data_IF_572580134706
#
_entry.id   IF_572580134706
#
_cell.length_a   1.000
_cell.length_b   1.000
_cell.length_c   1.000
_cell.angle_alpha   90.00
_cell.angle_beta   90.00
_cell.angle_gamma   90.00
#
_symmetry.space_group_name_H-M   'P 1'
#
loop_
_entity.id
_entity.type
_entity.pdbx_description
1 polymer ?
#
# COMPACT_ATOMS: atom_id res chain seq x y z
N UNK A 1 11.13 6.17 1.25
CA UNK A 1 11.13 4.96 2.33
C UNK A 1 10.09 5.20 3.46
N UNK A 2 9.82 6.35 4.02
CA UNK A 2 8.95 6.83 5.24
C UNK A 2 7.89 6.04 4.56
N UNK A 3 7.28 6.38 3.37
CA UNK A 3 6.05 6.31 2.82
C UNK A 3 6.16 4.66 2.40
N UNK A 4 6.93 4.40 2.17
CA UNK A 4 7.17 2.54 1.15
C UNK A 4 7.06 1.76 2.33
N UNK A 5 7.88 2.26 3.87
CA UNK A 5 7.56 1.06 5.00
C UNK A 5 6.02 1.34 5.73
N UNK A 6 5.76 2.82 5.63
CA UNK A 6 4.28 2.93 5.98
C UNK A 6 3.29 2.26 5.62
N UNK A 7 3.56 1.96 4.27
CA UNK A 7 2.49 1.51 2.90
C UNK A 7 2.51 0.05 3.52
N UNK A 8 3.99 -0.67 3.40
CA UNK A 8 3.96 -2.31 4.15
C UNK A 8 3.49 -2.45 5.52
N UNK A 9 3.89 -1.68 6.32
CA UNK A 9 3.13 -1.67 7.47
C UNK A 9 1.74 -2.11 7.29
N UNK A 10 0.55 -0.64 6.24
CA UNK A 10 -0.58 -1.16 6.07
C UNK A 10 -1.10 -1.92 5.32
N UNK A 11 -0.36 -2.57 4.32
CA UNK A 11 -0.78 -3.27 3.75
C UNK A 11 -0.65 -5.31 4.58
N UNK A 12 0.62 -5.35 5.43
CA UNK A 12 1.25 -6.54 6.32
C UNK A 12 -0.10 -6.50 7.10
N UNK A 13 -0.44 -5.53 8.03
CA UNK A 13 -1.33 -5.40 8.90
C UNK A 13 -2.90 -5.81 8.37
N UNK A 14 -3.02 -5.04 7.52
CA UNK A 14 -4.45 -5.64 6.93
C UNK A 14 -4.82 -6.54 5.99
N UNK A 15 -3.76 -7.28 5.42
CA UNK A 15 -3.64 -8.50 4.95
C UNK A 15 -3.88 -9.69 6.05
N UNK A 16 -2.67 -9.53 7.09
CA UNK A 16 -2.82 -10.82 8.09
C UNK A 16 -3.84 -10.70 9.08
N UNK A 17 -4.91 -9.95 9.08
CA UNK A 17 -5.82 -9.63 9.95
C UNK A 17 -7.10 -10.13 9.11
N UNK A 18 -7.09 -9.87 8.03
CA UNK A 18 -8.65 -9.48 7.26
C UNK A 18 -9.43 -10.62 7.53
N UNK A 19 -8.77 -11.94 7.82
CA UNK A 19 -9.55 -13.13 8.04
C UNK A 19 -10.45 -13.43 9.52
N UNK A 20 -9.56 -12.52 10.60
CA UNK A 20 -9.96 -12.56 11.89
C UNK A 20 -10.88 -11.40 11.98
N UNK A 21 -10.54 -10.43 11.11
CA UNK A 21 -11.96 -9.09 11.11
C UNK A 21 -13.15 -9.59 10.05
N UNK A 22 -13.19 -10.69 9.42
CA UNK A 22 -14.06 -11.22 8.74
C UNK A 22 -15.20 -11.74 9.60
N UNK A 23 -14.40 -12.54 10.54
CA UNK A 23 -15.21 -13.59 11.25
C UNK A 23 -15.58 -13.15 12.41
N UNK A 24 -14.90 -11.85 12.93
CA UNK A 24 -15.18 -11.56 14.50
C UNK A 24 -15.48 -10.51 14.60
N UNK A 25 -15.91 -9.37 13.90
CA UNK A 25 -16.14 -8.33 13.46
C UNK A 25 -17.24 -8.40 12.63
N UNK A 26 -17.51 -9.29 11.22
CA UNK A 26 -18.38 -9.10 10.79
C UNK A 26 -19.42 -10.83 10.67
N UNK A 27 -18.99 -11.10 11.91
CA UNK A 27 -19.51 -12.65 11.93
C UNK A 27 -19.85 -13.85 10.98
N UNK A 28 -18.93 -13.75 10.01
CA UNK A 28 -18.98 -14.15 8.62
C UNK A 28 -18.57 -15.98 8.81
N UNK A 29 -18.93 -16.56 8.71
CA UNK A 29 -17.97 -18.48 8.74
C UNK A 29 -16.40 -18.12 7.78
N UNK A 30 -15.99 -18.94 8.60
CA UNK A 30 -14.60 -19.54 8.03
C UNK A 30 -14.52 -19.67 6.59
N UNK A 31 -15.48 -20.43 6.32
CA UNK A 31 -15.78 -20.74 4.47
C UNK A 31 -16.00 -19.52 4.11
N UNK A 32 -17.13 -18.55 4.01
CA UNK A 32 -17.15 -17.29 3.45
C UNK A 32 -16.23 -16.43 3.53
N UNK A 33 -15.51 -15.88 4.80
CA UNK A 33 -14.14 -14.96 5.26
C UNK A 33 -12.96 -15.73 3.98
N UNK A 34 -12.93 -16.85 4.08
CA UNK A 34 -11.69 -17.98 2.93
C UNK A 34 -11.98 -17.64 1.89
N UNK A 35 -13.45 -17.34 1.34
CA UNK A 35 -13.57 -16.96 0.01
C UNK A 35 -13.44 -15.75 -0.15
N UNK A 36 -13.73 -14.60 0.88
CA UNK A 36 -13.37 -13.03 0.27
C UNK A 36 -12.23 -12.99 -0.08
N UNK A 37 -11.53 -13.57 0.89
CA UNK A 37 -9.79 -13.25 1.12
C UNK A 37 -9.71 -13.79 -0.35
N UNK A 38 -9.41 -15.11 -0.67
CA UNK A 38 -9.19 -15.73 -1.66
C UNK A 38 -9.79 -14.77 -2.84
N UNK A 39 -10.79 -14.13 -3.33
CA UNK A 39 -11.63 -12.98 -4.15
C UNK A 39 -10.35 -11.73 -4.05
N UNK A 40 -10.00 -11.39 -2.91
CA UNK A 40 -9.21 -10.37 -2.54
C UNK A 40 -7.88 -10.29 -3.16
N UNK A 41 -7.37 -11.75 -2.92
CA UNK A 41 -5.89 -11.80 -3.56
C UNK A 41 -6.16 -12.13 -4.77
N UNK A 42 -7.38 -12.54 -5.69
CA UNK A 42 -6.72 -12.38 -7.36
C UNK A 42 -7.16 -10.79 -7.75
N UNK A 43 -8.10 -9.99 -6.58
CA UNK A 43 -7.84 -8.60 -6.71
C UNK A 43 -6.64 -8.00 -6.50
N UNK A 44 -5.96 -7.90 -5.64
CA UNK A 44 -4.62 -8.08 -5.24
C UNK A 44 -3.61 -8.57 -6.86
N UNK A 45 -3.81 -9.40 -7.19
CA UNK A 45 -2.73 -9.77 -8.61
C UNK A 45 -3.46 -9.16 -9.34
N UNK A 46 -4.47 -8.33 -9.75
CA UNK A 46 -5.25 -7.40 -10.63
C UNK A 46 -4.57 -6.23 -10.17
N UNK A 47 -4.75 -5.47 -9.31
CA UNK A 47 -4.15 -4.31 -8.66
C UNK A 47 -2.67 -4.29 -8.96
N UNK A 48 -1.52 -5.19 -8.76
CA UNK A 48 0.14 -5.27 -9.24
C UNK A 48 0.04 -5.17 -11.20
N UNK A 49 -0.78 -5.88 -11.57
CA UNK A 49 -0.53 -5.79 -12.74
C UNK A 49 -1.30 -4.50 -13.52
N UNK A 50 -2.27 -3.81 -13.19
CA UNK A 50 -3.08 -2.81 -13.65
C UNK A 50 -2.16 -1.48 -13.01
N UNK A 51 -1.99 -1.60 -11.88
CA UNK A 51 -1.00 -0.70 -11.37
C UNK A 51 0.32 -0.18 -12.23
N UNK A 52 0.91 -1.44 -12.35
CA UNK A 52 2.31 -1.67 -13.47
C UNK A 52 2.20 -0.96 -14.59
N UNK A 53 0.84 -1.25 -15.63
CA UNK A 53 0.35 -0.55 -16.80
C UNK A 53 0.11 1.12 -16.67
N UNK A 54 -0.68 1.52 -15.66
CA UNK A 54 -1.13 2.51 -14.82
C UNK A 54 0.47 3.29 -15.10
N UNK A 55 1.37 3.03 -14.32
CA UNK A 55 2.95 3.55 -14.30
C UNK A 55 3.35 4.15 -14.95
N UNK A 56 3.28 2.96 -16.27
CA UNK A 56 4.46 2.82 -17.38
C UNK A 56 3.85 4.25 -18.27
N UNK A 57 2.37 3.83 -18.56
CA UNK A 57 1.72 5.21 -19.33
C UNK A 57 1.87 6.51 -18.57
N UNK A 58 2.12 6.38 -17.53
CA UNK A 58 2.05 8.33 -16.70
C UNK A 58 3.40 8.20 -16.88
N UNK A 59 4.22 7.67 -16.76
CA UNK A 59 5.91 7.78 -16.94
C UNK A 59 6.01 8.45 -17.90
N UNK A 60 5.26 7.83 -18.78
CA UNK A 60 5.94 8.15 -20.60
C UNK A 60 5.21 10.00 -20.71
N UNK A 61 4.62 9.94 -20.04
CA UNK A 61 3.43 11.71 -19.55
C UNK A 61 4.51 12.45 -19.18
N UNK A 62 4.88 11.92 -17.71
CA UNK A 62 5.64 12.69 -16.75
C UNK A 62 6.38 11.79 -15.96
N UNK A 63 7.82 13.02 -15.71
CA UNK A 63 9.17 12.64 -15.11
C UNK A 63 8.88 11.55 -13.55
N UNK A 64 7.68 12.17 -12.88
CA UNK A 64 7.20 11.65 -11.42
C UNK A 64 5.64 10.67 -11.78
N UNK A 65 5.49 10.04 -12.91
CA UNK A 65 4.32 9.22 -13.41
C UNK A 65 4.15 8.31 -12.45
N UNK A 66 5.20 7.54 -12.26
CA UNK A 66 4.98 6.32 -11.17
C UNK A 66 4.83 6.86 -10.01
N UNK A 67 5.00 7.91 -9.31
CA UNK A 67 5.40 8.53 -7.71
C UNK A 67 3.46 8.38 -7.96
N UNK A 68 2.98 9.42 -8.55
CA UNK A 68 1.67 9.78 -8.85
C UNK A 68 0.65 8.91 -8.63
N UNK A 69 1.10 7.39 -9.50
CA UNK A 69 0.30 6.32 -9.77
C UNK A 69 0.65 5.37 -8.40
N UNK A 70 1.49 5.52 -7.61
CA UNK A 70 1.77 4.94 -6.25
C UNK A 70 0.65 5.38 -4.84
N UNK A 71 0.85 7.06 -5.20
CA UNK A 71 0.26 7.89 -4.77
C UNK A 71 -1.40 7.40 -4.80
N UNK A 72 -1.72 7.35 -5.95
CA UNK A 72 -3.56 6.73 -6.07
C UNK A 72 -3.38 5.75 -5.55
N UNK A 73 -2.85 4.44 -6.08
CA UNK A 73 -3.32 3.24 -4.97
C UNK A 73 -3.78 3.78 -4.13
N UNK A 74 -2.55 4.55 -3.05
CA UNK A 74 -2.51 4.49 -1.72
C UNK A 74 -3.77 5.61 -0.95
N UNK A 75 -3.88 6.41 -2.00
CA UNK A 75 -4.84 7.25 -1.90
C UNK A 75 -6.45 6.54 -1.51
N UNK A 76 -6.71 5.56 -3.21
CA UNK A 76 -8.04 5.22 -3.35
C UNK A 76 -8.16 3.83 -2.12
N UNK A 77 -6.90 2.91 -1.63
CA UNK A 77 -7.06 2.31 -0.96
C UNK A 77 -7.94 2.74 0.70
N UNK A 78 -7.57 4.07 1.13
CA UNK A 78 -8.68 4.90 2.35
C UNK A 78 -10.03 4.83 2.62
N UNK A 79 -10.55 5.21 1.42
CA UNK A 79 -12.17 5.16 1.26
C UNK A 79 -12.71 3.47 0.88
N UNK A 80 -11.56 2.19 0.33
CA UNK A 80 -12.08 1.12 0.41
C UNK A 80 -11.99 0.34 1.50
N UNK A 81 -11.38 0.80 2.27
CA UNK A 81 -10.70 0.50 3.52
C UNK A 81 -11.85 0.59 4.37
N UNK A 82 -12.04 1.86 4.70
CA UNK A 82 -12.82 2.35 5.69
C UNK A 82 -13.98 2.00 5.35
N UNK A 83 -14.24 2.06 3.75
CA UNK A 83 -16.38 1.33 3.68
C UNK A 83 -16.07 0.05 4.06
N UNK A 84 -14.82 -0.98 4.41
CA UNK A 84 -14.68 -2.29 4.46
C UNK A 84 -15.26 -2.09 5.76
N UNK A 85 -14.81 -1.60 6.71
CA UNK A 85 -14.46 -1.47 7.94
C UNK A 85 -15.75 -1.30 8.51
N UNK A 86 -16.53 -0.03 7.58
CA UNK A 86 -17.48 0.25 8.52
C UNK A 86 -18.93 -0.52 8.42
N UNK A 87 -19.06 -1.27 6.85
CA UNK A 87 -20.22 -1.92 5.94
C UNK A 87 -20.31 -3.17 7.00
N UNK A 88 -22.11 -3.57 7.03
CA UNK A 88 -21.97 -5.04 7.23
C UNK A 88 -21.72 -5.90 6.43
N UNK A 89 -21.89 -7.50 6.68
CA UNK A 89 -21.89 -8.76 5.84
C UNK A 89 -22.82 -8.10 4.31
N UNK A 90 -22.09 -8.32 3.41
CA UNK A 90 -23.17 -8.08 2.16
C UNK A 90 -22.26 -7.84 0.96
N UNK A 91 -23.10 -7.49 -0.22
CA UNK A 91 -21.97 -7.17 -1.15
C UNK A 91 -21.33 -6.14 -1.36
N UNK A 92 -21.43 -5.07 -0.49
CA UNK A 92 -21.15 -3.98 -0.05
C UNK A 92 -19.86 -4.21 0.38
N UNK A 93 -19.47 -5.57 1.47
CA UNK A 93 -18.31 -5.39 2.27
C UNK A 93 -17.34 -6.61 0.96
N UNK A 94 -18.16 -7.36 0.54
CA UNK A 94 -17.10 -8.02 -0.72
C UNK A 94 -16.58 -7.01 -1.75
N UNK A 95 -17.23 -6.18 -2.36
CA UNK A 95 -16.72 -5.18 -2.88
C UNK A 95 -15.50 -4.31 -2.53
N UNK A 96 -15.99 -3.97 -0.91
CA UNK A 96 -14.67 -3.02 -1.12
C UNK A 96 -13.73 -3.70 -0.52
N UNK A 97 -13.84 -4.88 0.13
CA UNK A 97 -12.58 -6.12 0.08
C UNK A 97 -12.09 -5.99 -1.11
N UNK A 98 -12.30 -6.68 -1.61
CA UNK A 98 -11.75 -6.61 -3.29
C UNK A 98 -10.76 -5.45 -3.91
N UNK A 99 -11.49 -4.75 -3.76
CA UNK A 99 -11.02 -2.47 -3.71
C UNK A 99 -10.05 -2.73 -2.97
N UNK A 100 -10.39 -3.06 -1.48
CA UNK A 100 -9.28 -2.22 -0.88
C UNK A 100 -7.68 -3.17 -1.25
N UNK A 101 -7.42 -4.57 -1.31
CA UNK A 101 -7.20 -5.53 -1.48
C UNK A 101 -6.26 -5.09 -3.37
N UNK A 102 -7.19 -4.63 -4.20
CA UNK A 102 -6.81 -4.33 -5.20
C UNK A 102 -5.45 -2.70 -5.36
N UNK A 103 -6.27 -1.43 -4.37
CA UNK A 103 -5.44 -0.80 -4.51
C UNK A 103 -4.69 -0.86 -3.44
N UNK A 104 -4.54 -1.53 -2.58
CA UNK A 104 -3.32 -1.84 -1.72
C UNK A 104 -2.02 -2.26 -2.42
N UNK A 105 -2.27 -3.70 -3.45
CA UNK A 105 -1.47 -3.88 -4.53
C UNK A 105 -0.82 -3.61 -4.94
N UNK A 106 -1.19 -2.42 -5.82
CA UNK A 106 -1.16 -1.60 -7.14
C UNK A 106 0.01 -1.07 -6.98
N UNK A 107 0.62 -0.62 -5.56
CA UNK A 107 2.05 0.23 -5.57
C UNK A 107 2.65 -0.99 -6.25
N UNK A 108 2.78 -2.25 -5.88
CA UNK A 108 4.21 -3.00 -5.82
C UNK A 108 4.70 -2.90 -7.30
N UNK A 109 4.71 -3.18 -7.76
CA UNK A 109 5.14 -2.93 -9.45
C UNK A 109 5.70 -1.56 -9.82
N UNK A 110 4.73 -0.64 -9.98
CA UNK A 110 5.53 0.91 -9.97
C UNK A 110 6.40 1.34 -8.83
N UNK A 111 6.72 0.85 -7.46
CA UNK A 111 7.55 1.21 -6.66
C UNK A 111 9.12 0.31 -6.94
N UNK A 112 8.77 -1.14 -7.66
CA UNK A 112 10.03 -1.52 -8.15
C UNK A 112 11.06 -0.65 -8.94
N UNK A 113 9.81 -0.34 -9.62
CA UNK A 113 10.64 -0.25 -11.38
C UNK A 113 10.67 1.39 -10.92
N UNK A 114 10.59 2.09 -9.86
CA UNK A 114 10.93 3.77 -9.43
C UNK A 114 12.74 2.95 -8.81
N UNK A 115 12.36 2.16 -8.13
CA UNK A 115 13.60 2.00 -6.90
C UNK A 115 15.13 1.61 -8.38
N UNK A 116 15.08 0.91 -9.20
CA UNK A 116 15.44 0.70 -10.09
C UNK A 116 15.96 2.32 -11.08
N UNK A 117 15.04 2.95 -11.72
CA UNK A 117 15.20 4.07 -11.96
C UNK A 117 16.32 5.21 -11.43
N UNK A 118 16.11 4.93 -9.87
CA UNK A 118 16.58 6.08 -8.95
C UNK A 118 17.94 5.71 -8.69
N UNK A 119 18.31 3.87 -8.67
CA UNK A 119 19.78 3.32 -8.54
C UNK A 119 20.64 3.65 -9.46
N UNK A 120 21.65 3.99 -8.37
CA UNK A 120 22.79 4.35 -9.39
C UNK A 120 23.64 3.27 -10.19
N UNK A 121 24.42 3.52 -11.36
CA UNK A 121 24.52 2.18 -12.30
C UNK A 121 25.25 1.27 -11.67
N UNK A 122 24.22 0.09 -11.88
CA UNK A 122 24.94 -1.27 -11.69
C UNK A 122 24.45 -1.20 -9.69
N UNK A 123 23.83 -0.36 -9.24
CA UNK A 123 23.39 -0.76 -7.80
C UNK A 123 22.43 -0.80 -7.94
N UNK A 124 21.56 -1.36 -8.83
CA UNK A 124 20.18 -1.40 -8.65
C UNK A 124 19.39 -2.91 -7.94
N UNK A 125 20.40 -4.21 -7.86
CA UNK A 125 20.02 -5.17 -7.03
C UNK A 125 19.80 -4.30 -5.93
N UNK A 126 21.53 -3.74 -5.40
CA UNK A 126 21.29 -3.72 -3.35
C UNK A 126 20.04 -2.65 -3.19
N UNK A 127 19.97 -1.64 -3.92
CA UNK A 127 18.85 -0.81 -3.84
C UNK A 127 17.39 -1.32 -3.13
N UNK A 128 17.10 -2.09 -4.46
CA UNK A 128 16.10 -3.37 -4.07
C UNK A 128 16.01 -3.86 -3.15
N UNK A 129 16.97 -4.74 -2.60
CA UNK A 129 17.34 -5.00 -1.40
C UNK A 129 17.15 -4.47 -0.29
N UNK A 130 17.91 -3.16 0.05
CA UNK A 130 17.55 -2.23 0.58
C UNK A 130 16.00 -1.70 1.20
N UNK A 131 15.43 -1.35 0.05
CA UNK A 131 14.27 -0.95 0.24
C UNK A 131 13.67 -1.91 0.61
N UNK A 132 13.49 -3.39 0.51
CA UNK A 132 12.91 -4.73 0.72
C UNK A 132 12.71 -5.35 2.20
N UNK A 133 14.05 -4.39 2.62
CA UNK A 133 15.02 -4.80 3.90
C UNK A 133 14.08 -4.22 4.52
N UNK A 134 14.22 -2.87 4.19
CA UNK A 134 13.31 -2.18 5.34
C UNK A 134 12.03 -1.88 5.29
N UNK A 135 10.89 -2.09 4.54
CA UNK A 135 9.58 -2.36 4.33
C UNK A 135 9.73 -3.28 5.29
N UNK A 136 10.22 -4.55 4.75
CA UNK A 136 10.00 -5.69 5.71
C UNK A 136 9.74 -5.28 7.53
N UNK A 137 11.17 -5.25 7.87
CA UNK A 137 11.58 -4.75 9.09
C UNK A 137 10.81 -4.16 9.79
N UNK A 138 10.67 -2.63 9.49
CA UNK A 138 10.46 -1.91 9.86
C UNK A 138 8.67 -1.96 9.87
N UNK A 139 8.08 -2.39 8.58
CA UNK A 139 6.53 -2.22 8.11
C UNK A 139 5.86 -3.84 8.52
N UNK A 140 6.01 -4.08 7.61
CA UNK A 140 5.50 -5.39 7.77
C UNK A 140 5.45 -6.70 9.18
N UNK A 141 7.29 -6.72 9.45
CA UNK A 141 7.14 -7.48 10.69
C UNK A 141 7.12 -7.42 11.99
N UNK A 142 6.69 -5.96 12.22
CA UNK A 142 5.73 -5.43 13.23
C UNK A 142 4.38 -5.19 13.50
N UNK A 143 4.01 -5.14 12.18
CA UNK A 143 2.74 -5.01 11.75
C UNK A 143 1.54 -5.86 12.37
N UNK A 144 1.99 -7.60 12.22
CA UNK A 144 0.58 -8.08 13.24
C UNK A 144 0.61 -7.94 14.71
N UNK A 145 1.86 -7.73 15.24
CA UNK A 145 2.17 -7.63 16.75
C UNK A 145 1.31 -6.52 17.29
N UNK A 146 1.33 -5.09 16.76
CA UNK A 146 0.58 -3.72 16.43
C UNK A 146 -0.81 -4.32 16.48
N UNK A 147 -1.07 -5.13 15.65
CA UNK A 147 -2.82 -5.23 15.32
C UNK A 147 -3.31 -6.27 16.59
N UNK A 148 -2.46 -7.21 16.95
CA UNK A 148 -2.76 -7.88 18.20
C UNK A 148 -2.93 -7.06 19.46
N UNK A 149 -2.09 -6.43 19.83
CA UNK A 149 -2.14 -5.68 21.18
C UNK A 149 -3.24 -4.65 20.71
N UNK A 150 -3.86 -3.75 19.86
CA UNK A 150 -5.04 -3.23 19.67
C UNK A 150 -6.10 -3.63 19.96
N UNK A 151 -6.01 -4.65 19.34
CA UNK A 151 -7.37 -6.12 19.46
C UNK A 151 -7.43 -6.43 20.57
N UNK A 152 -6.58 -6.64 21.23
CA UNK A 152 -6.90 -7.49 22.53
C UNK A 152 -6.96 -6.15 23.97
N UNK A 153 -6.74 -5.11 23.48
CA UNK A 153 -7.24 -3.91 24.22
C UNK A 153 -8.40 -3.07 24.00
N UNK A 154 -8.81 -3.32 23.03
CA UNK A 154 -10.02 -2.56 22.92
C UNK A 154 -10.84 -3.79 21.70
N UNK A 155 -10.69 -3.99 20.32
CA UNK A 155 -11.65 -5.16 19.19
C UNK A 155 -10.69 -4.70 17.82
N UNK A 156 -11.09 -6.14 17.22
CA UNK A 156 -10.58 -6.32 15.66
C UNK A 156 -10.98 -5.10 15.01
N UNK A 157 -12.16 -3.99 15.25
CA UNK A 157 -12.79 -3.17 14.50
C UNK A 157 -11.81 -1.67 14.76
N UNK A 158 -11.43 -1.27 15.54
CA UNK A 158 -10.66 -0.92 15.79
C UNK A 158 -9.37 -0.82 15.74
N UNK A 159 -9.02 -2.16 15.69
CA UNK A 159 -7.30 -2.58 15.05
C UNK A 159 -7.02 -2.42 13.46
N UNK A 160 -8.59 -2.12 12.50
CA UNK A 160 -8.44 -2.23 11.54
C UNK A 160 -8.46 -1.03 11.18
N UNK A 161 -8.50 -0.21 12.24
CA UNK A 161 -8.63 1.47 11.59
C UNK A 161 -6.95 1.40 11.94
N UNK A 162 -5.88 0.97 11.98
CA UNK A 162 -4.41 1.32 12.35
C UNK A 162 -3.60 1.32 11.20
N UNK A 163 -4.01 0.27 10.48
CA UNK A 163 -2.83 0.19 8.85
C UNK A 163 -3.38 1.47 8.50
N UNK A 164 -5.03 1.81 8.47
CA UNK A 164 -5.87 2.75 7.52
C UNK A 164 -5.01 3.56 7.73
N UNK A 165 -5.09 4.16 8.72
CA UNK A 165 -4.16 5.50 9.50
C UNK A 165 -2.99 5.56 9.03
N UNK A 166 -2.24 4.36 9.24
CA UNK A 166 -0.65 4.83 8.53
C UNK A 166 -0.34 4.88 7.34
N UNK A 167 -1.49 4.35 6.21
CA UNK A 167 -1.66 4.39 4.54
C UNK A 167 -1.95 5.75 4.64
N UNK A 168 -2.96 6.56 5.39
CA UNK A 168 -3.04 8.02 5.08
C UNK A 168 -1.71 8.49 5.29
N UNK A 169 -0.92 8.72 6.31
CA UNK A 169 0.46 8.94 6.43
C UNK A 169 1.33 8.36 5.17
N UNK A 170 1.33 7.66 5.03
CA UNK A 170 2.01 7.08 3.35
C UNK A 170 1.54 7.92 2.20
N UNK A 171 0.03 8.27 2.26
CA UNK A 171 -0.32 8.50 1.40
C UNK A 171 0.41 10.23 1.19
N UNK A 172 0.14 10.49 2.45
CA UNK A 172 0.51 12.20 2.18
C UNK A 172 2.04 12.35 2.02
N UNK A 173 2.80 10.86 2.56
CA UNK A 173 4.19 11.36 2.13
C UNK A 173 4.48 11.01 0.94
N UNK A 174 3.97 9.93 -0.14
CA UNK A 174 3.98 9.60 -1.54
C UNK A 174 3.53 11.08 -2.14
N UNK A 175 2.44 11.51 -1.96
CA UNK A 175 2.25 13.08 -2.51
C UNK A 175 2.97 14.07 -2.37
N UNK A 176 3.63 14.10 -1.59
CA UNK A 176 4.84 15.31 -1.21
C UNK A 176 6.44 14.73 -1.72
N UNK A 177 6.43 13.58 -1.83
CA UNK A 177 7.35 12.73 -2.40
C UNK A 177 7.13 13.50 -3.86
N UNK A 178 5.93 13.00 -4.96
CA UNK A 178 5.85 12.68 -6.24
C UNK A 178 5.33 14.42 -6.31
N UNK A 179 5.08 15.51 -5.27
CA UNK A 179 5.62 16.42 -5.66
C UNK A 179 7.00 17.44 -6.12
N UNK A 180 7.30 17.33 -4.83
CA UNK A 180 9.06 17.70 -4.97
C UNK A 180 9.87 17.27 -6.07
N UNK A 181 9.87 16.07 -6.35
CA UNK A 181 10.44 15.04 -7.52
C UNK A 181 10.04 16.37 -8.68
N UNK A 182 9.13 16.41 -9.10
CA UNK A 182 8.76 17.31 -10.01
C UNK A 182 9.91 19.16 -10.18
N UNK A 183 9.83 19.58 -8.80
CA UNK A 183 10.75 20.77 -8.87
C UNK A 183 11.99 20.04 -9.29
N UNK A 184 12.71 19.63 -8.03
CA UNK A 184 14.25 19.44 -8.27
C UNK A 184 14.56 18.82 -9.79
N UNK A 185 13.37 18.39 -10.47
CA UNK A 185 13.69 18.34 -12.17
C UNK A 185 13.74 19.26 -13.16
N UNK A 186 12.41 20.23 -12.84
CA UNK A 186 12.60 21.91 -13.51
C UNK A 186 13.40 22.72 -12.94
N UNK A 187 14.05 22.24 -11.76
CA UNK A 187 15.37 23.30 -11.50
C UNK A 187 16.15 22.64 -10.91
N UNK A 188 16.80 22.02 -12.09
CA UNK A 188 18.50 21.46 -11.45
C UNK A 188 19.26 22.13 -11.00
N UNK A 189 19.06 22.02 -9.47
CA UNK A 189 20.11 22.85 -9.06
C UNK A 189 21.27 22.67 -9.34
N UNK A 190 22.48 23.72 -9.82
CA UNK A 190 23.47 24.00 -10.56
C UNK A 190 24.57 23.32 -9.41
N UNK A 191 24.81 21.96 -9.25
CA UNK A 191 25.38 21.35 -8.13
C UNK A 191 26.89 22.14 -8.97
N UNK A 192 27.50 23.11 -8.00
CA UNK A 192 29.03 23.84 -8.31
C UNK A 192 29.70 22.86 -8.75
N UNK A 193 30.44 23.89 -10.07
CA UNK A 193 31.71 22.94 -10.29
C UNK A 193 32.52 23.67 -8.56
N UNK A 194 33.49 22.61 -8.13
CA UNK A 194 34.57 22.60 -7.75
C UNK A 194 35.86 21.73 -7.31
#
# INVERSE_FOLDING_TARGET
MLSTTLMAFAAGGSVAWLKEFLTRDKHMTDRGAGILFGLGLVGGVGGVLIGGRVADRLRRRRVNGRLWTIALGMTLTIPCASLAIEVPDGAALYAAVVATLFFISWYHAPIAATVDDLAPSGHSVAAQGLVIFTMHMFGTAPASWVMGEVSELSDVHVAMWVPTVALVVAALAMVAAAASFAEDHMHPRRSGGA
#
